data_IF_897896650963
#
_entry.id   IF_897896650963
#
_cell.length_a   1.000
_cell.length_b   1.000
_cell.length_c   1.000
_cell.angle_alpha   90.00
_cell.angle_beta   90.00
_cell.angle_gamma   90.00
#
_symmetry.space_group_name_H-M   'P 1'
#
loop_
_entity.id
_entity.type
_entity.pdbx_description
1 polymer ?
#
# COMPACT_ATOMS: atom_id res chain seq x y z
N UNK A 1 7.91 -7.53 1.38
CA UNK A 1 6.98 -6.12 0.66
C UNK A 1 8.12 -4.77 1.10
N UNK A 2 7.97 -3.66 0.46
CA UNK A 2 9.24 -2.74 0.55
C UNK A 2 8.21 -1.13 1.46
N UNK A 3 8.58 -0.18 1.91
CA UNK A 3 8.34 0.85 1.81
C UNK A 3 9.00 1.97 2.10
N UNK A 4 9.06 3.36 1.40
CA UNK A 4 9.69 4.12 1.54
C UNK A 4 10.04 4.73 3.34
N UNK A 5 11.77 5.11 2.94
CA UNK A 5 11.60 5.20 4.26
C UNK A 5 10.80 6.40 5.44
N UNK A 6 9.99 7.14 4.41
CA UNK A 6 9.49 8.80 5.46
C UNK A 6 7.83 7.76 5.74
N UNK A 7 7.68 6.34 5.45
CA UNK A 7 6.31 5.66 5.77
C UNK A 7 6.76 4.92 6.79
N UNK A 8 7.75 4.36 6.33
CA UNK A 8 8.57 2.84 7.64
C UNK A 8 8.00 3.06 9.21
N UNK A 9 8.09 4.39 9.56
CA UNK A 9 7.78 4.47 10.65
C UNK A 9 6.40 4.36 11.33
N UNK A 10 5.32 4.83 10.07
CA UNK A 10 3.77 4.63 10.39
C UNK A 10 3.35 3.67 10.16
N UNK A 11 3.88 2.45 9.07
CA UNK A 11 3.76 1.18 9.41
C UNK A 11 4.02 0.21 11.06
N UNK A 12 5.04 0.99 11.26
CA UNK A 12 5.75 0.16 12.20
C UNK A 12 4.61 0.70 13.41
N UNK A 13 4.17 1.53 13.76
CA UNK A 13 3.01 2.26 14.75
C UNK A 13 2.05 2.01 14.46
N UNK A 14 1.32 0.95 12.92
CA UNK A 14 0.31 0.68 12.79
C UNK A 14 -0.95 2.02 12.35
N UNK A 15 -0.42 2.89 11.69
CA UNK A 15 -1.12 4.78 11.02
C UNK A 15 -1.26 4.01 9.86
N UNK A 16 -0.06 3.50 9.50
CA UNK A 16 -0.37 3.33 8.13
C UNK A 16 -1.01 1.55 7.96
N UNK A 17 -1.89 0.93 7.02
CA UNK A 17 -3.31 -0.37 7.24
C UNK A 17 -3.23 -1.04 5.75
N UNK A 18 -2.95 0.50 4.76
CA UNK A 18 -3.01 0.08 3.07
C UNK A 18 -2.06 0.61 2.79
N UNK A 19 -1.58 -0.05 1.47
CA UNK A 19 -1.01 -0.32 0.63
C UNK A 19 -1.03 -0.44 -0.62
N UNK A 20 -1.03 0.37 -1.70
CA UNK A 20 -1.09 0.19 -3.27
C UNK A 20 -0.22 0.27 -3.86
N UNK A 21 -0.03 -0.72 -4.99
CA UNK A 21 0.91 -1.50 -5.75
C UNK A 21 1.02 -1.64 -6.94
N UNK A 22 1.57 -0.85 -8.45
CA UNK A 22 1.69 -1.11 -9.31
C UNK A 22 2.35 -2.21 -10.19
N UNK A 23 1.72 -3.81 -9.85
CA UNK A 23 2.24 -4.84 -10.01
C UNK A 23 1.78 -5.35 -11.13
N UNK A 24 2.56 -6.36 -11.95
CA UNK A 24 1.75 -7.24 -13.05
C UNK A 24 1.24 -8.70 -12.33
N UNK A 25 1.35 -9.01 -10.90
CA UNK A 25 0.72 -9.78 -10.15
C UNK A 25 1.05 -9.40 -8.94
N UNK A 26 0.73 -9.95 -8.04
CA UNK A 26 0.99 -9.79 -6.84
C UNK A 26 2.26 -10.67 -6.04
N UNK A 27 2.91 -9.56 -5.63
CA UNK A 27 4.29 -10.10 -4.73
C UNK A 27 4.00 -10.36 -3.28
N UNK A 28 2.80 -10.69 -2.93
CA UNK A 28 2.89 -10.74 -1.28
C UNK A 28 1.14 -11.72 -1.69
N UNK A 29 1.19 -12.45 -0.66
CA UNK A 29 0.09 -13.30 -0.18
C UNK A 29 -1.09 -13.07 0.72
N UNK A 30 -2.19 -12.85 1.04
CA UNK A 30 -2.81 -13.40 2.02
C UNK A 30 -2.41 -14.07 3.48
N UNK A 31 -2.65 -13.86 4.50
CA UNK A 31 -1.66 -14.15 5.75
C UNK A 31 -0.25 -14.44 5.92
N UNK A 32 0.10 -13.98 4.40
CA UNK A 32 2.04 -13.61 4.66
C UNK A 32 2.21 -12.94 5.29
N UNK A 33 3.62 -13.00 5.92
CA UNK A 33 4.12 -12.02 6.94
C UNK A 33 5.26 -11.62 6.10
N UNK A 34 5.41 -10.01 6.56
CA UNK A 34 6.55 -9.74 5.87
C UNK A 34 7.73 -8.65 6.91
N UNK A 35 8.86 -8.66 7.00
CA UNK A 35 9.47 -7.54 7.71
C UNK A 35 9.60 -6.34 7.21
N UNK A 36 8.91 -5.33 8.13
CA UNK A 36 8.90 -4.10 8.15
C UNK A 36 10.03 -2.98 9.17
N UNK A 37 10.79 -3.09 9.41
CA UNK A 37 12.24 -2.14 10.12
C UNK A 37 11.96 -3.70 11.16
N UNK A 38 11.35 -3.45 12.78
CA UNK A 38 11.66 -4.21 14.51
C UNK A 38 10.41 -4.96 13.67
N UNK A 39 9.41 -4.73 13.24
CA UNK A 39 8.19 -5.71 12.92
C UNK A 39 7.90 -6.31 11.76
N UNK A 40 7.25 -6.89 11.94
CA UNK A 40 6.27 -7.85 10.81
C UNK A 40 4.80 -7.30 10.56
N UNK A 41 4.40 -7.21 9.34
CA UNK A 41 3.09 -6.89 9.19
C UNK A 41 2.77 -8.73 8.25
N UNK A 42 1.14 -8.72 8.79
CA UNK A 42 0.44 -9.79 7.99
C UNK A 42 -0.57 -9.43 7.24
N UNK A 43 -0.75 -9.61 6.04
CA UNK A 43 -1.59 -9.45 4.85
C UNK A 43 -2.90 -10.00 4.67
N UNK A 44 -3.93 -8.92 5.31
CA UNK A 44 -5.01 -9.40 5.43
C UNK A 44 -6.28 -9.50 4.51
N UNK A 45 -5.96 -8.90 2.81
CA UNK A 45 -6.50 -8.61 1.95
C UNK A 45 -6.02 -7.99 0.80
N UNK A 46 -5.59 -8.89 -0.76
CA UNK A 46 -5.25 -7.93 -1.94
C UNK A 46 -6.37 -7.70 -2.63
N UNK A 47 -6.58 -6.86 -3.37
CA UNK A 47 -7.89 -6.41 -4.47
C UNK A 47 -7.33 -5.65 -5.50
N UNK A 48 -7.28 -5.79 -6.54
CA UNK A 48 -7.08 -5.17 -7.68
C UNK A 48 -8.27 -4.41 -7.96
N UNK A 49 -8.00 -3.27 -8.04
CA UNK A 49 -8.69 -2.05 -8.55
C UNK A 49 -8.39 -0.86 -8.94
N UNK A 50 -9.41 -0.23 -9.73
CA UNK A 50 -8.85 0.99 -10.43
C UNK A 50 -8.70 1.97 -9.61
N UNK A 51 -7.37 3.12 -10.33
CA UNK A 51 -7.03 3.97 -9.56
C UNK A 51 -8.12 5.22 -9.24
N UNK A 52 -8.62 5.51 -10.16
CA UNK A 52 -9.88 6.49 -9.95
C UNK A 52 -10.82 5.56 -8.67
N UNK A 53 -11.09 4.70 -8.17
CA UNK A 53 -11.98 4.30 -7.40
C UNK A 53 -11.40 4.29 -6.10
N UNK A 54 -9.89 4.33 -5.93
CA UNK A 54 -9.68 5.00 -4.57
C UNK A 54 -9.79 5.64 -3.72
N UNK A 55 -10.73 5.81 -2.40
CA UNK A 55 -11.45 6.85 -1.80
C UNK A 55 -10.27 7.20 -1.11
N UNK A 56 -11.08 8.83 0.11
CA UNK A 56 -10.37 9.31 0.96
C UNK A 56 -9.66 8.52 1.97
N UNK A 57 -10.32 7.38 2.42
CA UNK A 57 -10.19 6.91 3.94
C UNK A 57 -8.92 5.80 3.59
N UNK A 58 -8.61 5.17 2.14
CA UNK A 58 -7.89 4.69 1.81
C UNK A 58 -6.71 5.45 1.76
N UNK A 59 -6.98 6.81 1.14
CA UNK A 59 -5.30 7.52 0.85
C UNK A 59 -4.70 7.72 1.93
N UNK A 60 -5.27 8.57 3.41
CA UNK A 60 -5.53 8.51 4.47
C UNK A 60 -4.08 7.23 5.00
N UNK A 61 -4.96 6.05 5.22
CA UNK A 61 -4.42 4.63 5.88
C UNK A 61 -3.21 4.23 4.81
N UNK A 62 -3.26 4.55 3.88
CA UNK A 62 -1.96 4.55 3.05
C UNK A 62 -0.35 5.36 3.25
N UNK A 63 -1.11 6.55 4.43
CA UNK A 63 -0.29 7.27 4.69
C UNK A 63 -0.11 8.30 4.21
N UNK A 64 -0.71 8.71 2.84
CA UNK A 64 -0.70 9.65 1.86
C UNK A 64 -1.51 11.19 1.81
N UNK A 65 -1.34 12.41 1.70
CA UNK A 65 -1.98 13.84 1.82
C UNK A 65 -3.10 13.51 0.80
N UNK A 66 -3.23 13.40 -0.59
CA UNK A 66 -4.34 13.11 -1.50
C UNK A 66 -4.19 12.37 -2.23
N UNK A 67 -4.71 12.37 -3.39
CA UNK A 67 -4.82 10.95 -4.39
C UNK A 67 -3.23 11.38 -5.20
N UNK A 68 -3.38 12.46 -5.60
CA UNK A 68 -2.52 13.03 -6.52
C UNK A 68 -0.83 12.55 -5.48
N UNK A 69 -0.51 12.89 -4.46
CA UNK A 69 0.09 12.19 -3.54
C UNK A 69 0.56 10.48 -3.56
N UNK A 70 -0.65 10.05 -3.78
CA UNK A 70 -0.37 8.41 -4.09
C UNK A 70 0.27 8.15 -5.36
N UNK A 71 -0.64 8.62 -6.48
CA UNK A 71 -0.33 8.59 -7.65
C UNK A 71 1.24 8.79 -8.09
N UNK A 72 1.22 9.75 -7.69
CA UNK A 72 3.08 9.99 -7.87
C UNK A 72 4.22 9.05 -6.66
N UNK A 73 3.53 8.52 -5.87
CA UNK A 73 4.43 7.78 -4.99
C UNK A 73 4.28 6.26 -5.87
N UNK A 74 2.94 5.80 -6.12
CA UNK A 74 2.75 4.41 -7.08
C UNK A 74 3.34 4.46 -8.38
N UNK A 75 3.54 5.64 -8.93
CA UNK A 75 3.70 5.62 -10.76
C UNK A 75 5.56 5.21 -10.70
N UNK A 76 6.53 5.05 -9.70
CA UNK A 76 7.52 4.97 -10.21
C UNK A 76 8.13 3.56 -10.76
N UNK A 77 6.91 2.56 -10.59
CA UNK A 77 6.96 1.44 -11.66
C UNK A 77 6.23 1.65 -12.62
N UNK A 78 6.09 2.96 -12.96
CA UNK A 78 5.32 2.97 -14.75
C UNK A 78 4.13 4.51 -14.47
N UNK A 79 3.86 4.73 -15.53
CA UNK A 79 2.98 6.16 -15.49
C UNK A 79 1.25 5.14 -14.75
N UNK A 80 0.26 6.31 -14.28
CA UNK A 80 -0.89 5.72 -13.34
C UNK A 80 -1.74 6.47 -14.08
N UNK A 81 -2.75 6.61 -14.69
CA UNK A 81 -3.85 7.23 -14.52
C UNK A 81 -5.43 6.88 -14.20
N UNK A 82 -6.37 6.92 -14.28
CA UNK A 82 -7.31 6.63 -13.39
C UNK A 82 -7.96 5.60 -13.55
N UNK A 83 -7.86 5.08 -14.87
CA UNK A 83 -8.47 3.82 -15.61
C UNK A 83 -6.94 2.42 -14.83
N UNK A 84 -5.88 2.92 -14.46
CA UNK A 84 -5.23 2.14 -14.43
C UNK A 84 -5.47 0.93 -13.23
N UNK A 85 -5.18 -0.12 -13.13
CA UNK A 85 -5.49 -1.11 -12.36
C UNK A 85 -4.13 -1.26 -11.24
N UNK A 86 -4.42 -1.42 -10.15
CA UNK A 86 -3.07 -1.24 -8.75
C UNK A 86 -4.13 -2.80 -8.37
N UNK A 87 -2.82 -2.95 -7.37
CA UNK A 87 -2.86 -3.62 -6.28
C UNK A 87 -3.36 -2.75 -4.62
N UNK A 88 -4.75 -3.44 -4.54
CA UNK A 88 -4.64 -2.75 -2.91
C UNK A 88 -4.54 -4.15 -2.19
N UNK A 89 -3.46 -3.52 -1.03
CA UNK A 89 -2.79 -4.30 0.07
C UNK A 89 -3.38 -3.62 1.50
N UNK A 90 -4.40 -4.43 2.35
CA UNK A 90 -4.50 -4.11 3.50
C UNK A 90 -3.62 -4.86 4.64
N UNK A 91 -3.64 -4.34 5.69
CA UNK A 91 -2.64 -5.46 6.54
C UNK A 91 -2.39 -4.91 7.44
N UNK A 92 -1.95 -5.29 8.57
CA UNK A 92 -2.19 -5.07 9.96
C UNK A 92 -0.20 -4.99 10.79
N UNK A 93 -0.17 -4.83 11.68
CA UNK A 93 1.49 -5.15 12.31
C UNK A 93 1.23 -6.37 13.22
N UNK A 94 2.02 -7.12 13.06
CA UNK A 94 1.98 -8.36 14.22
C UNK A 94 3.29 -7.79 14.85
N UNK A 95 3.64 -8.99 16.03
CA UNK A 95 4.78 -8.41 17.41
C UNK A 95 5.65 -9.75 16.92
#
# INVERSE_FOLDING_TARGET
MQFSKELRDDVVSGDITVSFRLWTRPKVKVGGRYPVGPVSIEVDSIDLVAFKSIGRGDVERAGETDLEALRVRAAHAGPIDDETLVYRIEFHVVA
#
